data_IF_255834407206
#
_entry.id   IF_255834407206
#
_cell.length_a   1.000
_cell.length_b   1.000
_cell.length_c   1.000
_cell.angle_alpha   90.00
_cell.angle_beta   90.00
_cell.angle_gamma   90.00
#
_symmetry.space_group_name_H-M   'P 1'
#
loop_
_entity.id
_entity.type
_entity.pdbx_description
1 polymer ?
#
# COMPACT_ATOMS: atom_id res chain seq x y z
N UNK A 1 -7.69 -2.56 12.44
CA UNK A 1 -9.42 -3.47 12.69
C UNK A 1 -10.05 -2.42 13.34
N UNK A 2 -11.46 -1.67 12.33
CA UNK A 2 -12.15 -1.40 12.82
C UNK A 2 -12.62 -0.97 13.78
N UNK A 3 -12.95 0.04 15.04
CA UNK A 3 -13.52 0.22 15.94
C UNK A 3 -14.67 -0.38 16.63
N UNK A 4 -15.30 -0.87 15.48
CA UNK A 4 -16.87 -1.22 15.55
C UNK A 4 -16.45 -3.08 15.61
N UNK A 5 -15.17 -3.71 15.17
CA UNK A 5 -14.69 -4.85 15.56
C UNK A 5 -13.65 -5.18 16.90
N UNK A 6 -12.89 -3.90 17.37
CA UNK A 6 -12.39 -4.08 18.95
C UNK A 6 -13.09 -4.74 19.92
N UNK A 7 -14.61 -4.26 19.75
CA UNK A 7 -15.63 -4.59 20.84
C UNK A 7 -15.97 -6.14 20.39
N UNK A 8 -15.89 -6.81 19.39
CA UNK A 8 -15.95 -8.10 19.44
C UNK A 8 -14.53 -8.87 19.17
N UNK A 9 -13.74 -9.49 19.51
CA UNK A 9 -12.57 -10.80 19.23
C UNK A 9 -12.60 -10.96 17.90
N UNK A 10 -12.26 -10.01 16.87
CA UNK A 10 -12.16 -10.45 15.54
C UNK A 10 -10.98 -10.72 14.98
N UNK A 11 -10.29 -11.78 14.55
CA UNK A 11 -9.47 -12.04 13.41
C UNK A 11 -9.64 -11.85 12.38
N UNK A 12 -8.51 -11.68 11.35
CA UNK A 12 -8.51 -11.78 10.28
C UNK A 12 -7.77 -12.36 9.23
N UNK A 13 -7.97 -13.49 8.28
CA UNK A 13 -6.90 -14.93 8.14
C UNK A 13 -7.16 -14.11 6.48
N UNK A 14 -5.29 -14.33 5.96
CA UNK A 14 -5.56 -14.12 4.76
C UNK A 14 -5.13 -15.44 4.42
N UNK A 15 -6.13 -15.98 3.06
CA UNK A 15 -6.05 -17.48 2.68
C UNK A 15 -5.22 -17.21 1.13
N UNK A 16 -5.33 -18.45 0.51
CA UNK A 16 -5.11 -18.64 -0.47
C UNK A 16 -6.18 -19.43 -1.26
N UNK A 17 -6.92 -19.36 -2.36
CA UNK A 17 -7.98 -20.08 -3.39
C UNK A 17 -7.08 -21.09 -3.61
N UNK A 18 -8.16 -22.42 -3.66
CA UNK A 18 -8.42 -23.90 -4.40
C UNK A 18 -9.21 -24.29 -4.62
N UNK A 19 -9.14 -24.83 -5.70
CA UNK A 19 -10.19 -25.49 -6.38
C UNK A 19 -10.84 -26.95 -5.29
N UNK A 20 -11.85 -27.22 -5.81
CA UNK A 20 -12.15 -28.47 -4.74
C UNK A 20 -11.72 -29.37 -5.20
N UNK A 21 -11.03 -29.72 -5.72
CA UNK A 21 -10.26 -30.98 -6.02
C UNK A 21 -8.76 -30.82 -5.01
N UNK A 22 -8.75 -29.61 -4.80
CA UNK A 22 -7.41 -29.41 -3.64
C UNK A 22 -6.11 -28.88 -4.78
N UNK A 23 -6.29 -28.67 -5.45
CA UNK A 23 -5.40 -28.01 -6.30
C UNK A 23 -5.05 -26.44 -6.32
N UNK A 24 -4.07 -25.92 -6.29
CA UNK A 24 -4.08 -24.10 -6.32
C UNK A 24 -4.94 -23.78 -7.66
N UNK A 25 -5.58 -22.66 -7.26
CA UNK A 25 -6.37 -22.06 -8.41
C UNK A 25 -5.61 -21.15 -8.81
N UNK A 26 -5.66 -20.81 -10.20
CA UNK A 26 -4.45 -20.44 -11.02
C UNK A 26 -5.01 -19.32 -11.16
N UNK A 27 -6.65 -18.68 -10.89
CA UNK A 27 -6.24 -17.43 -10.94
C UNK A 27 -6.27 -16.27 -9.45
N UNK A 28 -5.56 -16.91 -8.47
CA UNK A 28 -5.68 -16.63 -7.13
C UNK A 28 -4.14 -15.73 -7.32
N UNK A 29 -3.58 -14.73 -7.21
CA UNK A 29 -2.85 -13.28 -7.28
C UNK A 29 -1.89 -14.02 -6.36
N UNK A 30 -2.47 -14.07 -5.43
CA UNK A 30 -1.43 -14.73 -3.92
C UNK A 30 -0.59 -16.30 -4.28
N UNK A 31 -1.27 -17.08 -4.95
CA UNK A 31 -0.71 -18.10 -5.57
C UNK A 31 0.10 -17.84 -6.16
N UNK A 32 -0.15 -17.04 -7.76
CA UNK A 32 0.71 -16.56 -8.88
C UNK A 32 2.02 -15.96 -8.04
N UNK A 33 1.90 -14.85 -7.07
CA UNK A 33 3.17 -14.77 -6.55
C UNK A 33 4.12 -15.71 -5.72
N UNK A 34 3.58 -16.74 -5.09
CA UNK A 34 4.18 -17.39 -4.32
C UNK A 34 4.96 -18.70 -5.28
N UNK A 35 4.79 -19.06 -6.77
CA UNK A 35 4.94 -19.68 -7.45
C UNK A 35 6.14 -18.68 -8.43
N UNK A 36 6.09 -17.64 -8.50
CA UNK A 36 7.30 -16.48 -9.05
C UNK A 36 8.04 -16.42 -7.95
N UNK A 37 7.76 -16.41 -6.69
CA UNK A 37 9.39 -16.39 -5.57
C UNK A 37 9.57 -17.68 -5.47
N UNK A 38 9.13 -18.83 -6.11
CA UNK A 38 9.60 -20.07 -5.85
C UNK A 38 10.85 -20.19 -6.55
N UNK A 39 10.49 -19.75 -8.38
CA UNK A 39 11.20 -19.07 -8.97
C UNK A 39 12.48 -18.66 -9.06
N UNK A 40 12.42 -17.51 -8.31
CA UNK A 40 13.45 -16.78 -7.89
C UNK A 40 14.44 -17.41 -6.83
N UNK A 41 13.94 -18.12 -6.07
CA UNK A 41 14.54 -18.81 -4.67
C UNK A 41 15.03 -19.86 -5.73
N UNK A 42 14.90 -20.51 -6.31
CA UNK A 42 15.87 -21.87 -7.58
C UNK A 42 16.70 -21.10 -8.09
N UNK A 43 16.54 -19.60 -8.38
CA UNK A 43 17.74 -19.51 -8.86
C UNK A 43 19.10 -18.47 -8.21
N UNK A 44 18.68 -18.65 -7.02
CA UNK A 44 19.35 -17.89 -5.57
C UNK A 44 18.71 -16.61 -5.04
N UNK A 45 17.74 -15.92 -5.54
CA UNK A 45 17.14 -14.69 -4.98
C UNK A 45 16.17 -14.49 -4.35
N UNK A 46 16.06 -13.80 -3.17
CA UNK A 46 15.56 -12.96 -2.36
C UNK A 46 14.71 -11.58 -2.69
N UNK A 47 13.38 -11.83 -2.54
CA UNK A 47 12.98 -10.35 -3.01
C UNK A 47 12.03 -9.42 -2.21
N UNK A 48 12.73 -8.22 -1.58
CA UNK A 48 12.19 -7.33 -0.87
C UNK A 48 10.88 -6.68 -1.81
N UNK A 49 9.95 -5.99 -1.00
CA UNK A 49 9.55 -4.92 -1.74
C UNK A 49 8.98 -4.12 -1.07
N UNK A 50 9.07 -2.93 -1.33
CA UNK A 50 8.59 -1.52 -0.50
C UNK A 50 7.37 -0.19 -1.33
N UNK A 51 6.28 -0.47 -0.84
CA UNK A 51 5.18 -0.10 -2.01
C UNK A 51 5.02 1.72 -1.35
N UNK A 52 4.56 2.71 -1.90
CA UNK A 52 4.56 3.32 -1.71
C UNK A 52 2.93 3.76 -2.20
N UNK A 53 1.72 4.25 -1.88
CA UNK A 53 0.31 3.91 -1.52
C UNK A 53 -0.28 5.10 -1.38
N UNK A 54 -0.58 5.76 -3.29
CA UNK A 54 -1.11 6.79 -2.85
C UNK A 54 -2.74 6.62 -2.58
N UNK A 55 -3.64 7.70 -2.26
CA UNK A 55 -4.95 7.75 -2.14
C UNK A 55 -5.79 9.04 -1.89
N UNK A 56 -6.95 9.06 -2.92
CA UNK A 56 -8.20 10.24 -2.49
C UNK A 56 -8.38 10.15 -1.27
N UNK A 57 -9.12 11.02 -0.82
CA UNK A 57 -10.27 11.35 0.76
C UNK A 57 -11.17 12.64 -0.18
N UNK A 58 -12.72 11.56 -0.43
CA UNK A 58 -13.68 12.02 -1.44
C UNK A 58 -14.59 12.37 0.05
N UNK A 59 -15.32 13.77 -0.23
CA UNK A 59 -16.95 13.70 0.84
C UNK A 59 -17.94 12.67 0.30
N UNK A 60 -18.81 13.12 0.77
CA UNK A 60 -20.06 11.79 0.41
C UNK A 60 -21.31 12.48 0.30
N UNK A 61 -22.15 12.38 -0.50
CA UNK A 61 -23.80 13.11 -0.53
C UNK A 61 -24.11 12.46 0.76
N UNK A 62 -25.67 12.94 1.19
CA UNK A 62 -26.76 13.14 2.09
C UNK A 62 -27.23 11.70 1.86
N UNK A 63 -26.85 10.81 0.93
CA UNK A 63 -27.64 9.54 0.78
C UNK A 63 -25.97 8.45 1.33
N UNK A 64 -24.80 9.10 1.61
CA UNK A 64 -23.83 8.37 1.99
C UNK A 64 -22.69 7.76 0.67
N UNK A 65 -23.48 8.17 -0.44
CA UNK A 65 -22.20 8.03 -1.79
C UNK A 65 -20.90 8.80 -1.95
N UNK A 66 -20.24 8.30 -2.53
CA UNK A 66 -19.03 9.20 -3.02
C UNK A 66 -19.19 10.25 -3.87
N UNK A 67 -18.72 11.06 -4.00
CA UNK A 67 -18.85 12.64 -4.59
C UNK A 67 -17.12 12.65 -4.89
N UNK A 68 -17.19 13.22 -6.45
CA UNK A 68 -16.15 14.27 -6.77
C UNK A 68 -15.53 15.10 -6.13
N UNK A 69 -15.39 15.31 -5.05
CA UNK A 69 -15.12 16.56 -4.06
C UNK A 69 -14.42 16.39 -2.88
N UNK A 70 -13.36 16.78 -3.35
CA UNK A 70 -12.24 16.71 -2.19
C UNK A 70 -12.27 17.23 -0.72
N UNK A 71 -12.09 16.43 -0.23
CA UNK A 71 -12.00 16.89 1.92
C UNK A 71 -11.28 18.61 1.67
N UNK A 72 -10.57 18.24 1.24
CA UNK A 72 -9.23 20.22 1.52
C UNK A 72 -9.11 20.28 0.03
N UNK A 73 -8.62 21.56 0.21
CA UNK A 73 -7.67 22.02 -0.97
C UNK A 73 -6.08 22.25 -0.62
N UNK A 74 -5.45 21.39 0.17
CA UNK A 74 -4.00 21.39 0.27
C UNK A 74 -3.28 20.94 -1.24
N UNK A 75 -1.98 20.88 -1.06
CA UNK A 75 -0.74 20.23 -1.81
C UNK A 75 0.24 19.79 -1.10
N UNK A 76 1.19 19.47 -2.02
CA UNK A 76 2.39 18.46 -1.94
C UNK A 76 2.78 18.88 -0.84
N UNK A 77 3.35 18.16 0.46
CA UNK A 77 3.53 18.55 2.11
C UNK A 77 3.11 19.72 2.36
N UNK A 78 2.10 20.10 2.04
CA UNK A 78 1.12 20.92 3.09
C UNK A 78 0.95 20.26 4.33
N UNK A 79 1.22 21.72 5.13
CA UNK A 79 1.17 21.19 6.24
C UNK A 79 0.15 22.48 7.20
N UNK A 80 -0.53 22.02 8.60
CA UNK A 80 -1.53 22.87 9.46
C UNK A 80 -2.76 22.81 8.36
N UNK A 81 -3.82 23.92 8.51
CA UNK A 81 -4.94 24.17 8.70
C UNK A 81 -5.40 23.82 7.33
N UNK A 82 -4.74 24.02 6.26
CA UNK A 82 -4.76 24.00 4.87
C UNK A 82 -5.04 21.91 5.03
N UNK A 83 -4.07 21.44 5.22
CA UNK A 83 -4.22 19.64 4.98
C UNK A 83 -4.68 19.51 6.19
N UNK A 84 -6.32 19.39 6.10
CA UNK A 84 -7.52 18.58 6.31
C UNK A 84 -7.40 17.16 7.05
N UNK A 85 -6.91 16.32 6.44
CA UNK A 85 -5.93 15.08 6.38
C UNK A 85 -5.62 14.64 6.83
N UNK A 86 -4.83 15.62 7.89
CA UNK A 86 -3.60 15.41 9.03
C UNK A 86 -3.92 14.48 10.17
N UNK A 87 -4.82 14.70 10.41
CA UNK A 87 -5.92 14.06 11.93
C UNK A 87 -6.24 12.53 11.74
N UNK A 88 -7.05 12.70 9.99
CA UNK A 88 -7.17 11.30 9.75
C UNK A 88 -6.05 10.17 9.52
N UNK A 89 -4.41 11.12 8.76
CA UNK A 89 -4.12 10.31 8.62
C UNK A 89 -3.02 9.47 9.68
N UNK A 90 -3.07 10.44 11.01
CA UNK A 90 -2.33 10.73 12.20
C UNK A 90 -3.14 9.03 13.02
N UNK A 91 -4.90 8.94 12.40
CA UNK A 91 -5.42 7.72 13.00
C UNK A 91 -4.79 6.56 12.04
N UNK A 92 -4.90 7.02 11.25
CA UNK A 92 -4.66 5.93 10.22
C UNK A 92 -3.18 5.03 10.84
N UNK A 93 -2.13 6.00 11.31
CA UNK A 93 -0.73 5.74 10.82
C UNK A 93 -0.90 5.21 12.69
N UNK A 94 -1.67 5.45 13.24
CA UNK A 94 -1.95 4.48 14.52
C UNK A 94 -2.39 3.21 14.45
N UNK A 95 -3.72 3.10 14.02
CA UNK A 95 -4.04 2.01 13.70
C UNK A 95 -3.54 0.99 13.09
N UNK A 96 -2.45 1.02 12.04
CA UNK A 96 -1.09 0.23 11.18
C UNK A 96 -0.45 0.13 12.09
N UNK A 97 0.06 0.86 13.02
CA UNK A 97 1.30 0.46 13.35
C UNK A 97 0.98 -0.60 14.62
N UNK A 98 -0.47 -0.08 15.39
CA UNK A 98 -1.24 -1.35 16.12
C UNK A 98 -1.24 -2.49 15.82
N UNK A 99 -1.30 -3.10 14.37
CA UNK A 99 -1.21 -4.19 13.54
C UNK A 99 0.43 -4.48 12.64
N UNK A 100 0.90 -3.67 13.56
CA UNK A 100 2.66 -4.31 13.81
C UNK A 100 2.98 -3.63 12.28
N UNK A 101 2.41 -2.69 11.69
CA UNK A 101 3.08 -1.85 10.35
C UNK A 101 4.12 -0.84 10.89
N UNK A 102 5.51 -0.55 10.47
CA UNK A 102 6.20 0.09 10.48
C UNK A 102 6.06 1.21 9.54
N UNK A 103 5.58 2.42 9.62
CA UNK A 103 6.06 3.30 9.25
C UNK A 103 6.83 4.08 8.79
N UNK A 104 6.97 4.59 7.44
CA UNK A 104 8.44 5.73 7.28
C UNK A 104 8.06 7.07 6.76
N UNK A 105 6.86 7.06 6.10
CA UNK A 105 6.71 8.71 6.13
C UNK A 105 4.72 8.76 6.08
N UNK A 106 4.43 10.11 5.68
CA UNK A 106 3.42 10.56 5.62
C UNK A 106 2.96 12.01 5.32
N UNK A 107 2.20 12.24 4.43
CA UNK A 107 2.28 13.51 3.97
C UNK A 107 1.01 13.80 3.01
N UNK A 108 0.87 15.21 2.59
CA UNK A 108 -0.41 15.70 1.58
C UNK A 108 0.31 15.00 0.43
N UNK A 109 -0.83 14.66 -0.50
CA UNK A 109 0.41 14.83 -2.16
C UNK A 109 -0.03 15.99 -3.48
N UNK A 110 0.03 15.72 -4.09
CA UNK A 110 0.07 17.02 -4.77
C UNK A 110 -1.37 17.42 -5.34
N UNK A 111 -2.10 16.33 -5.32
CA UNK A 111 -3.62 16.83 -5.83
C UNK A 111 -4.19 16.94 -4.60
N UNK A 112 -5.28 18.29 -4.70
CA UNK A 112 -5.92 18.12 -3.32
C UNK A 112 -6.66 16.73 -3.59
N UNK A 113 -6.99 16.40 -1.33
CA UNK A 113 -7.39 15.64 -1.14
C UNK A 113 -6.60 14.33 -1.21
N UNK A 114 -5.82 14.38 -2.07
CA UNK A 114 -4.43 13.18 -1.93
C UNK A 114 -3.57 13.56 -1.19
N UNK A 115 -3.28 11.78 -0.61
CA UNK A 115 -2.51 11.55 0.61
C UNK A 115 -1.70 10.28 0.37
N UNK A 116 -0.70 10.07 1.00
CA UNK A 116 0.33 9.09 0.90
C UNK A 116 0.52 8.51 2.39
N UNK A 117 1.25 7.25 2.50
CA UNK A 117 1.65 6.84 4.03
C UNK A 117 2.16 5.56 3.42
N UNK A 118 4.05 5.92 3.62
CA UNK A 118 4.40 4.57 3.57
C UNK A 118 5.19 3.88 4.50
N UNK A 119 5.19 2.31 4.25
CA UNK A 119 5.47 1.48 5.08
C UNK A 119 6.77 0.71 4.95
N UNK A 120 7.64 0.23 5.63
CA UNK A 120 8.84 -0.40 5.22
C UNK A 120 8.67 -1.64 4.48
N UNK A 121 9.77 -2.03 3.82
CA UNK A 121 9.59 -3.04 3.22
C UNK A 121 9.67 -4.17 3.53
N UNK A 122 9.10 -5.18 3.03
CA UNK A 122 9.67 -6.25 3.39
C UNK A 122 9.69 -7.55 2.37
N UNK A 123 9.57 -9.18 2.95
CA UNK A 123 9.43 -9.72 1.90
C UNK A 123 8.39 -9.38 1.02
N UNK A 124 8.61 -9.67 -0.60
CA UNK A 124 7.43 -9.89 -1.37
C UNK A 124 5.78 -9.92 -0.89
N UNK A 125 5.63 -11.51 -0.54
CA UNK A 125 4.81 -11.86 -0.29
C UNK A 125 4.08 -11.49 1.36
N UNK A 126 4.44 -10.90 1.87
CA UNK A 126 4.03 -10.21 3.19
C UNK A 126 3.94 -8.32 3.00
N UNK A 127 4.84 -8.29 2.09
CA UNK A 127 4.39 -6.60 1.21
C UNK A 127 2.62 -7.11 0.88
N UNK A 128 2.88 -7.79 -0.16
CA UNK A 128 1.60 -7.94 -0.71
C UNK A 128 0.26 -8.03 0.19
N UNK A 129 0.47 -9.08 1.24
CA UNK A 129 -0.47 -9.06 2.30
C UNK A 129 -0.59 -7.41 3.04
N UNK A 130 0.51 -7.25 3.12
CA UNK A 130 0.45 -6.11 4.24
C UNK A 130 -0.43 -4.66 2.98
N UNK A 131 -0.60 -4.28 1.76
CA UNK A 131 -0.69 -3.85 0.91
C UNK A 131 -2.32 -4.13 0.96
N UNK A 132 -3.04 -5.43 1.40
CA UNK A 132 -4.55 -5.44 0.67
C UNK A 132 -5.15 -5.18 2.39
N UNK A 133 -4.18 -5.40 3.37
CA UNK A 133 -4.67 -4.97 4.65
C UNK A 133 -4.50 -3.47 4.91
N UNK A 134 -3.78 -2.62 4.34
CA UNK A 134 -3.15 -1.21 4.46
C UNK A 134 -4.78 -0.66 3.81
N UNK A 135 -5.04 -0.90 3.00
CA UNK A 135 -6.03 -0.40 2.01
C UNK A 135 -7.42 -0.39 2.49
N UNK A 136 -7.30 -1.76 3.43
CA UNK A 136 -8.77 -1.68 4.45
C UNK A 136 -8.97 -1.27 5.80
N UNK A 137 -7.61 -0.69 5.58
CA UNK A 137 -7.78 -0.13 7.44
C UNK A 137 -8.07 1.53 6.72
N UNK A 138 -7.27 2.06 5.40
CA UNK A 138 -7.25 3.44 5.21
C UNK A 138 -8.87 3.65 5.05
N UNK A 139 -9.24 2.81 3.94
CA UNK A 139 -10.73 2.53 4.07
C UNK A 139 -11.89 2.80 4.79
N UNK A 140 -11.34 2.31 6.34
CA UNK A 140 -12.32 1.99 7.53
C UNK A 140 -12.05 2.90 8.12
N UNK A 141 -10.94 3.91 8.51
CA UNK A 141 -10.74 4.91 9.72
C UNK A 141 -11.49 6.03 8.08
N UNK A 142 -11.25 6.27 7.21
CA UNK A 142 -11.53 7.22 6.35
C UNK A 142 -13.82 7.18 6.54
N UNK A 143 -13.78 6.13 6.59
CA UNK A 143 -15.55 6.15 6.34
C UNK A 143 -16.07 6.38 8.15
N UNK A 144 -15.04 6.40 9.09
CA UNK A 144 -15.14 7.23 10.32
C UNK A 144 -15.47 8.43 10.71
N UNK A 145 -14.76 9.50 9.46
CA UNK A 145 -14.61 10.30 8.93
C UNK A 145 -15.70 11.07 8.46
N UNK A 146 -16.65 10.09 7.74
CA UNK A 146 -17.75 10.55 6.99
C UNK A 146 -17.22 10.85 5.61
N UNK A 147 -15.62 10.08 5.04
CA UNK A 147 -15.13 10.29 3.71
C UNK A 147 -15.27 8.98 2.87
N UNK A 148 -15.06 9.14 2.10
CA UNK A 148 -14.73 8.02 1.22
C UNK A 148 -13.13 7.81 0.62
N UNK A 149 -12.51 6.91 0.85
CA UNK A 149 -10.73 6.47 0.58
C UNK A 149 -10.75 5.91 -0.61
N UNK A 150 -10.38 6.33 -1.95
CA UNK A 150 -10.05 5.69 -2.97
C UNK A 150 -8.36 5.21 -3.46
N UNK A 151 -7.90 4.47 -3.94
CA UNK A 151 -7.28 4.20 -4.23
C UNK A 151 -7.27 3.70 -5.73
N UNK A 152 -8.26 4.68 -6.35
CA UNK A 152 -8.28 4.65 -7.92
C UNK A 152 -7.22 5.39 -8.84
N UNK A 153 -6.63 4.74 -9.45
CA UNK A 153 -5.04 5.51 -10.35
C UNK A 153 -5.85 6.32 -10.59
N UNK A 154 -6.67 6.84 -11.27
CA UNK A 154 -7.09 8.48 -11.98
C UNK A 154 -8.46 9.03 -11.75
N UNK A 155 -8.83 8.50 -10.47
CA UNK A 155 -9.95 9.38 -10.06
C UNK A 155 -10.73 11.05 -10.06
N UNK A 156 -9.87 11.83 -10.63
CA UNK A 156 -10.01 12.84 -11.38
C UNK A 156 -9.62 13.49 -12.36
N UNK A 157 -9.71 14.11 -13.65
CA UNK A 157 -9.17 13.77 -14.79
C UNK A 157 -8.63 15.63 -14.79
N UNK A 158 -7.39 15.64 -15.03
CA UNK A 158 -6.93 17.07 -15.39
C UNK A 158 -6.14 16.93 -14.07
N UNK A 159 -6.13 16.21 -13.03
CA UNK A 159 -4.85 16.58 -12.08
C UNK A 159 -4.12 15.18 -11.67
N UNK A 160 -3.17 15.03 -10.82
CA UNK A 160 -2.01 14.20 -10.64
C UNK A 160 -3.32 12.86 -10.20
N UNK A 161 -2.89 11.54 -10.51
CA UNK A 161 -3.09 10.16 -9.75
C UNK A 161 -2.46 10.10 -8.98
N UNK A 162 -3.06 8.74 -8.37
CA UNK A 162 -2.82 7.60 -7.17
C UNK A 162 -1.34 6.88 -8.17
N UNK A 163 -0.28 7.23 -7.20
CA UNK A 163 0.62 6.05 -8.13
C UNK A 163 0.50 4.79 -6.53
N UNK A 164 1.08 3.84 -7.13
CA UNK A 164 1.64 2.76 -6.26
C UNK A 164 2.67 2.88 -6.77
N UNK A 165 4.23 3.40 -6.03
CA UNK A 165 5.84 2.72 -6.58
C UNK A 165 6.10 1.94 -6.05
N UNK A 166 6.16 1.04 -6.47
CA UNK A 166 6.96 -0.15 -6.16
C UNK A 166 8.53 -0.39 -6.22
N UNK A 167 9.05 -0.03 -4.83
CA UNK A 167 10.16 -0.34 -5.16
C UNK A 167 11.05 -1.13 -4.52
N UNK A 168 11.68 -2.05 -5.47
CA UNK A 168 12.34 -3.56 -5.11
C UNK A 168 13.79 -3.57 -4.86
N UNK A 169 14.07 -5.02 -4.26
CA UNK A 169 15.67 -4.90 -4.66
C UNK A 169 15.60 -6.78 -4.66
N UNK A 170 16.54 -7.48 -4.86
CA UNK A 170 16.77 -8.83 -4.88
C UNK A 170 17.83 -8.86 -3.85
N UNK A 171 17.86 -10.02 -3.38
CA UNK A 171 19.02 -10.44 -2.45
C UNK A 171 19.67 -11.56 -2.77
N UNK A 172 20.91 -11.85 -3.25
CA UNK A 172 21.30 -13.39 -3.11
C UNK A 172 22.65 -13.11 -2.23
N UNK A 173 22.90 -14.49 -1.49
CA UNK A 173 23.97 -14.54 -0.88
C UNK A 173 23.80 -13.88 1.01
N UNK A 174 22.83 -13.23 0.99
CA UNK A 174 22.54 -12.01 1.63
C UNK A 174 23.09 -10.62 1.46
N UNK A 175 23.29 -10.47 0.14
CA UNK A 175 23.89 -9.34 -0.66
C UNK A 175 22.91 -8.53 -1.46
N UNK A 176 22.80 -7.37 -2.10
CA UNK A 176 22.11 -6.44 -2.32
C UNK A 176 22.52 -6.80 -4.06
N UNK A 177 21.75 -8.10 -4.96
CA UNK A 177 21.80 -8.37 -6.30
C UNK A 177 22.33 -6.99 -7.54
N UNK A 178 21.34 -5.71 -6.87
CA UNK A 178 21.52 -4.83 -7.74
C UNK A 178 23.10 -3.95 -7.83
N UNK A 179 23.35 -4.04 -6.60
CA UNK A 179 24.79 -3.22 -6.48
C UNK A 179 26.52 -4.15 -7.26
N UNK A 180 26.71 -3.25 -8.01
CA UNK A 180 28.16 -3.32 -8.32
C UNK A 180 29.02 -2.82 -8.22
N UNK A 181 29.70 -2.44 -7.25
CA UNK A 181 30.82 -1.13 -6.92
C UNK A 181 31.90 -0.77 -8.36
N UNK A 182 32.09 -1.83 -9.08
CA UNK A 182 32.98 -1.71 -9.93
C UNK A 182 31.86 -1.60 -11.68
N UNK A 183 31.12 -0.86 -11.37
CA UNK A 183 30.19 -0.66 -12.50
C UNK A 183 29.98 0.75 -12.61
N UNK A 184 29.48 1.67 -13.76
CA UNK A 184 28.82 2.77 -13.91
C UNK A 184 27.35 2.65 -13.26
N UNK A 185 27.73 3.88 -12.00
CA UNK A 185 26.18 4.39 -11.77
C UNK A 185 26.37 3.01 -10.48
N UNK A 186 26.84 2.05 -10.04
CA UNK A 186 27.01 1.17 -9.23
C UNK A 186 26.09 -0.12 -9.54
N UNK A 187 25.59 -0.10 -10.66
CA UNK A 187 24.38 -1.06 -11.05
C UNK A 187 25.21 -2.50 -11.68
N UNK A 188 24.23 -3.65 -10.85
CA UNK A 188 24.67 -4.96 -11.61
C UNK A 188 24.43 -5.06 -12.69
N UNK A 189 24.39 -6.17 -13.67
CA UNK A 189 23.86 -6.52 -14.70
C UNK A 189 22.19 -6.98 -14.34
N UNK A 190 22.00 -7.42 -13.15
CA UNK A 190 20.54 -7.83 -12.57
C UNK A 190 19.38 -6.53 -12.42
N UNK A 191 20.20 -5.64 -12.36
CA UNK A 191 19.64 -4.22 -12.28
C UNK A 191 19.17 -3.62 -13.22
N UNK A 192 20.01 -3.57 -14.58
CA UNK A 192 20.02 -3.32 -16.09
C UNK A 192 18.87 -4.04 -16.85
N UNK A 193 18.34 -5.50 -16.52
CA UNK A 193 17.18 -6.07 -16.70
C UNK A 193 15.98 -5.96 -16.63
#
# INVERSE_FOLDING_TARGET
IPETLKKKKTDRLICDIYNPDGTPFEGCPRNNLKRVLEEAKRLGYEMNVGPECEFFLFKKDEKGNPVCVTHDAAGYYDVGPDDLGEDIRAEMISTLQDMGFEIEASHHEVAEGQHEIDFKYADALTTADNVATFRIAVKSIAAKYGLHATFMPKPIFGVNGSGMHTNFSLIKENENAFLDESRPYKLSQEALW
#
